data_IF_155998672308
#
_entry.id   IF_155998672308
#
_cell.length_a   1.000
_cell.length_b   1.000
_cell.length_c   1.000
_cell.angle_alpha   90.00
_cell.angle_beta   90.00
_cell.angle_gamma   90.00
#
_symmetry.space_group_name_H-M   'P 1'
#
loop_
_entity.id
_entity.type
_entity.pdbx_description
1 polymer ?
#
# COMPACT_ATOMS: atom_id res chain seq x y z
N UNK A 1 -4.26 -18.04 0.22
CA UNK A 1 -3.22 -18.10 -0.51
C UNK A 1 -1.75 -18.78 -0.29
N UNK A 2 -1.06 -19.65 -0.75
CA UNK A 2 0.41 -19.81 0.04
C UNK A 2 0.99 -18.68 0.18
N UNK A 3 1.42 -17.94 1.98
CA UNK A 3 2.56 -17.07 1.26
C UNK A 3 4.11 -17.67 1.19
N UNK A 4 4.59 -19.53 1.58
CA UNK A 4 5.64 -19.47 0.68
C UNK A 4 6.38 -19.33 -0.11
N UNK A 5 4.90 -19.85 -0.77
CA UNK A 5 4.76 -20.15 -2.29
C UNK A 5 5.53 -18.42 -2.86
N UNK A 6 4.21 -17.81 -2.78
CA UNK A 6 4.54 -16.43 -3.07
C UNK A 6 5.80 -15.51 -2.94
N UNK A 7 6.57 -15.64 -1.55
CA UNK A 7 7.53 -15.06 -1.71
C UNK A 7 8.87 -16.33 -2.12
N UNK A 8 8.87 -16.99 -2.40
CA UNK A 8 9.87 -18.07 -3.20
C UNK A 8 9.41 -17.72 -4.46
N UNK A 9 8.34 -17.20 -5.14
CA UNK A 9 8.01 -16.62 -6.47
C UNK A 9 8.74 -15.17 -6.90
N UNK A 10 8.17 -14.27 -5.60
CA UNK A 10 8.72 -12.96 -5.95
C UNK A 10 10.06 -12.58 -5.74
N UNK A 11 11.16 -13.55 -4.73
CA UNK A 11 12.30 -13.66 -4.46
C UNK A 11 12.98 -13.88 -6.34
N UNK A 12 12.85 -15.03 -7.08
CA UNK A 12 12.47 -15.15 -7.98
C UNK A 12 12.41 -14.24 -9.20
N UNK A 13 11.36 -13.72 -9.16
CA UNK A 13 11.36 -12.62 -10.14
C UNK A 13 10.46 -12.36 -9.05
N UNK A 14 10.18 -10.49 -8.99
CA UNK A 14 11.06 -9.30 -10.28
C UNK A 14 12.47 -9.39 -9.52
N UNK A 15 12.54 -10.00 -7.91
CA UNK A 15 14.00 -9.43 -7.06
C UNK A 15 15.26 -10.07 -7.43
N UNK A 16 15.02 -11.10 -8.43
CA UNK A 16 16.36 -11.96 -8.99
C UNK A 16 17.21 -12.59 -8.10
N UNK A 17 16.66 -13.00 -7.06
CA UNK A 17 17.60 -14.11 -6.59
C UNK A 17 17.38 -13.30 -4.53
N UNK A 18 17.83 -12.53 -4.34
CA UNK A 18 17.35 -12.26 -3.07
C UNK A 18 16.71 -11.58 -2.51
N UNK A 19 16.07 -11.83 -1.60
CA UNK A 19 14.79 -11.35 -1.30
C UNK A 19 15.22 -10.06 0.38
N UNK A 20 15.32 -9.03 0.53
CA UNK A 20 15.94 -8.64 1.73
C UNK A 20 14.59 -8.40 2.69
N UNK A 21 14.70 -8.45 3.87
CA UNK A 21 14.02 -8.86 4.88
C UNK A 21 12.77 -7.36 4.86
N UNK A 22 13.41 -6.04 4.70
CA UNK A 22 12.44 -4.92 4.61
C UNK A 22 11.78 -5.40 3.02
N UNK A 23 11.63 -5.96 2.08
CA UNK A 23 11.14 -6.59 0.91
C UNK A 23 9.65 -7.36 1.54
N UNK A 24 10.28 -8.09 2.63
CA UNK A 24 9.16 -9.12 2.91
C UNK A 24 8.29 -8.17 4.13
N UNK A 25 8.60 -7.52 4.63
CA UNK A 25 7.95 -6.59 5.72
C UNK A 25 7.12 -5.59 4.56
N UNK A 26 7.71 -4.98 3.91
CA UNK A 26 7.19 -4.21 2.74
C UNK A 26 5.91 -4.65 2.06
N UNK A 27 5.96 -5.88 1.63
CA UNK A 27 4.97 -6.77 0.68
C UNK A 27 3.64 -7.08 1.51
N UNK A 28 4.32 -8.03 2.86
CA UNK A 28 3.27 -8.44 4.06
C UNK A 28 2.34 -7.14 4.01
N UNK A 29 2.94 -5.94 4.81
CA UNK A 29 1.75 -4.95 4.69
C UNK A 29 0.75 -4.57 3.48
N UNK A 30 1.56 -4.91 2.15
CA UNK A 30 0.28 -4.33 1.38
C UNK A 30 -0.47 -5.76 1.20
N UNK A 31 -0.38 -7.17 1.21
CA UNK A 31 -1.14 -8.20 1.07
C UNK A 31 -2.02 -8.10 2.41
N UNK A 32 -1.99 -7.74 3.42
CA UNK A 32 -2.47 -7.11 4.65
C UNK A 32 -3.29 -5.97 4.51
N UNK A 33 -2.60 -5.44 3.63
CA UNK A 33 -3.74 -3.58 3.36
C UNK A 33 -4.88 -4.02 2.26
N UNK A 34 -4.46 -4.91 1.60
CA UNK A 34 -5.32 -5.55 0.39
C UNK A 34 -6.24 -6.57 1.45
N UNK A 35 -6.35 -7.43 1.83
CA UNK A 35 -7.23 -7.69 2.76
C UNK A 35 -8.05 -6.99 3.29
N UNK A 36 -7.80 -5.96 3.91
CA UNK A 36 -8.62 -4.77 4.60
C UNK A 36 -9.47 -3.77 3.75
N UNK A 37 -8.78 -3.25 2.89
CA UNK A 37 -9.04 -2.21 1.90
C UNK A 37 -9.52 -2.84 0.37
N UNK A 38 -8.74 -3.75 -0.23
CA UNK A 38 -8.97 -4.46 -1.16
C UNK A 38 -10.04 -4.69 -1.92
N UNK A 39 -10.62 -4.63 -3.14
CA UNK A 39 -11.67 -5.67 -4.48
C UNK A 39 -12.00 -6.72 -4.27
N UNK A 40 -10.79 -7.60 -3.87
CA UNK A 40 -10.33 -9.35 -4.19
C UNK A 40 -10.08 -9.31 -6.04
N UNK A 41 -9.67 -8.15 -6.87
CA UNK A 41 -9.33 -8.62 -8.14
C UNK A 41 -7.79 -8.78 -7.83
N UNK A 42 -7.08 -9.93 -7.87
CA UNK A 42 -5.74 -9.83 -7.82
C UNK A 42 -4.97 -9.49 -8.56
N UNK A 43 -5.39 -8.92 -10.11
CA UNK A 43 -4.89 -8.18 -11.20
C UNK A 43 -4.74 -6.70 -10.58
N UNK A 44 -5.57 -6.27 -9.77
CA UNK A 44 -5.39 -5.03 -9.25
C UNK A 44 -4.20 -4.84 -8.06
N UNK A 45 -4.09 -6.18 -7.58
CA UNK A 45 -3.08 -5.99 -6.27
C UNK A 45 -1.81 -6.45 -6.76
N UNK A 46 -1.60 -6.95 -7.69
CA UNK A 46 -0.27 -7.38 -9.01
C UNK A 46 -0.16 -5.50 -9.38
N UNK A 47 -0.85 -4.97 -9.45
CA UNK A 47 -0.24 -3.80 -10.16
C UNK A 47 0.32 -3.16 -9.24
N UNK A 48 -1.02 -2.90 -7.94
CA UNK A 48 -0.08 -2.51 -6.33
C UNK A 48 1.00 -2.54 -6.04
N UNK A 49 0.90 -3.99 -6.01
CA UNK A 49 2.62 -4.62 -5.71
C UNK A 49 3.75 -4.19 -6.64
N UNK A 50 3.57 -3.78 -8.06
CA UNK A 50 4.10 -3.55 -8.71
C UNK A 50 5.04 -1.93 -8.56
N UNK A 51 3.39 -1.20 -8.43
CA UNK A 51 3.56 0.41 -8.09
C UNK A 51 4.57 0.36 -6.85
N UNK A 52 4.65 -0.37 -6.07
CA UNK A 52 5.17 -0.31 -4.52
C UNK A 52 6.73 -0.69 -4.90
N UNK A 53 6.73 -1.48 -5.41
CA UNK A 53 8.13 -2.08 -5.49
C UNK A 53 9.43 -1.02 -6.68
N UNK A 54 8.50 -0.20 -7.44
CA UNK A 54 9.23 0.75 -8.32
C UNK A 54 9.35 2.01 -7.69
N UNK A 55 8.20 2.28 -6.86
CA UNK A 55 8.49 3.40 -5.92
C UNK A 55 9.00 3.87 -4.90
N UNK A 56 9.27 2.34 -4.20
CA UNK A 56 10.12 2.50 -3.05
C UNK A 56 11.10 1.95 -2.93
N UNK A 57 11.77 2.16 -4.12
CA UNK A 57 13.26 1.55 -4.55
C UNK A 57 12.94 0.21 -4.08
N UNK A 58 12.13 -1.04 -4.64
CA UNK A 58 12.18 -2.11 -3.86
C UNK A 58 11.89 -2.42 -2.75
N UNK A 59 10.93 -1.36 -2.23
CA UNK A 59 10.68 -1.58 -0.67
C UNK A 59 12.29 -1.03 0.40
N UNK A 60 13.29 -0.60 -0.34
CA UNK A 60 14.46 0.27 0.54
C UNK A 60 13.98 1.90 1.07
N UNK A 61 13.18 2.11 0.82
CA UNK A 61 12.22 3.51 1.07
C UNK A 61 10.92 3.68 1.44
N UNK A 62 11.29 4.44 2.94
CA UNK A 62 9.52 4.31 2.90
C UNK A 62 9.38 6.33 3.12
N UNK A 63 10.83 6.91 3.11
CA UNK A 63 10.39 8.09 3.05
C UNK A 63 11.47 8.61 2.05
N UNK A 64 11.01 9.82 1.29
CA UNK A 64 11.89 10.21 -0.08
C UNK A 64 13.33 10.65 0.64
N UNK A 65 14.49 10.11 0.11
CA UNK A 65 15.76 11.02 0.10
C UNK A 65 15.91 12.11 0.30
N UNK A 66 15.25 12.98 -0.61
CA UNK A 66 15.19 14.37 -0.93
C UNK A 66 14.76 15.25 0.63
N UNK A 67 15.47 16.06 0.85
CA UNK A 67 15.08 17.25 2.16
C UNK A 67 13.62 17.96 2.08
N UNK A 68 12.78 17.91 0.17
CA UNK A 68 11.34 18.31 0.35
C UNK A 68 11.55 19.63 0.40
N UNK A 69 12.84 20.49 0.42
CA UNK A 69 12.97 21.97 0.55
C UNK A 69 12.51 22.60 -0.76
N UNK A 70 12.47 21.79 -1.84
CA UNK A 70 12.26 22.04 -3.40
C UNK A 70 10.61 21.93 -3.17
N UNK A 71 9.69 21.49 -2.32
CA UNK A 71 8.44 21.43 -2.53
C UNK A 71 8.18 22.65 -1.54
N UNK A 72 8.63 23.64 -1.11
CA UNK A 72 8.17 24.70 -0.31
C UNK A 72 7.75 25.99 -0.84
N UNK A 73 6.24 26.33 -0.90
CA UNK A 73 5.82 27.29 -1.28
C UNK A 73 4.84 26.77 -2.57
N UNK A 74 4.87 25.49 -3.05
CA UNK A 74 4.34 24.72 -4.24
C UNK A 74 2.65 25.14 -3.89
N UNK A 75 2.11 25.76 -4.70
CA UNK A 75 0.85 26.01 -4.47
C UNK A 75 -0.14 24.54 -5.29
N UNK A 76 0.52 23.99 -6.00
CA UNK A 76 -0.70 23.12 -6.36
C UNK A 76 -0.02 22.01 -5.78
N UNK A 77 0.77 21.55 -4.88
CA UNK A 77 1.32 20.47 -3.67
C UNK A 77 0.18 20.92 -1.96
N UNK A 78 0.04 22.53 -2.54
CA UNK A 78 -1.03 23.37 -1.24
C UNK A 78 0.08 23.27 -0.13
N UNK A 79 1.40 23.15 -0.50
CA UNK A 79 2.05 23.46 0.37
C UNK A 79 2.20 25.52 0.42
N UNK A 80 1.69 26.14 1.55
CA UNK A 80 1.50 27.74 1.29
C UNK A 80 2.00 28.37 2.57
N UNK A 81 1.96 27.24 3.61
CA UNK A 81 2.77 27.35 4.97
C UNK A 81 4.56 27.55 5.08
N UNK A 82 4.84 28.68 5.74
CA UNK A 82 6.41 28.49 5.64
C UNK A 82 6.97 26.95 6.28
N UNK A 83 7.66 26.24 5.80
CA UNK A 83 8.11 24.95 5.82
C UNK A 83 7.30 23.81 5.96
N UNK A 84 6.44 24.05 4.99
CA UNK A 84 5.94 22.64 4.22
C UNK A 84 6.46 22.09 3.38
N UNK A 85 7.35 22.45 2.45
CA UNK A 85 8.17 21.34 1.91
C UNK A 85 9.00 20.62 2.25
N UNK A 86 9.77 20.46 3.49
CA UNK A 86 10.50 19.65 4.61
C UNK A 86 9.36 19.03 5.20
N UNK A 87 8.45 19.62 5.62
CA UNK A 87 7.26 19.24 6.45
C UNK A 87 6.14 17.91 5.55
N UNK A 88 5.88 18.56 4.58
CA UNK A 88 5.25 17.04 3.77
C UNK A 88 5.83 16.86 2.60
N UNK A 89 6.79 16.41 2.73
CA UNK A 89 7.80 15.43 1.75
C UNK A 89 6.96 13.88 1.49
N UNK A 90 7.92 13.49 0.40
CA UNK A 90 7.55 12.35 -0.23
C UNK A 90 7.41 11.12 1.06
N UNK A 91 6.47 10.37 1.59
CA UNK A 91 6.48 9.16 2.11
C UNK A 91 5.49 8.26 1.83
N UNK A 92 5.88 6.71 2.56
CA UNK A 92 5.05 5.61 2.31
C UNK A 92 5.46 5.06 0.83
N UNK A 93 4.69 3.89 0.58
CA UNK A 93 5.13 2.87 -1.28
C UNK A 93 4.77 3.59 -2.07
N UNK A 94 3.96 5.07 -1.98
CA UNK A 94 3.49 6.14 -3.59
C UNK A 94 3.95 7.16 -3.17
N UNK A 95 5.09 7.90 -2.34
CA UNK A 95 5.49 9.02 -1.74
C UNK A 95 4.42 9.99 -1.99
N UNK A 96 3.33 10.16 -0.89
CA UNK A 96 2.36 11.11 -1.14
C UNK A 96 3.12 12.55 -0.47
N UNK A 97 2.83 13.91 -1.20
CA UNK A 97 3.44 14.52 -0.95
C UNK A 97 2.96 15.72 -0.94
N UNK A 98 2.65 16.96 -0.24
CA UNK A 98 2.16 18.33 0.21
C UNK A 98 1.02 18.17 1.07
N UNK A 99 0.85 19.20 1.57
CA UNK A 99 0.19 19.23 2.66
C UNK A 99 -1.37 19.15 1.99
N UNK A 100 -1.81 19.27 0.66
CA UNK A 100 -3.47 18.90 0.17
C UNK A 100 -3.58 17.61 0.65
N UNK A 101 -2.12 16.76 0.12
CA UNK A 101 -2.33 14.90 0.20
C UNK A 101 -2.75 14.80 1.26
N UNK A 102 -1.72 15.22 2.59
CA UNK A 102 -1.54 14.86 3.94
C UNK A 102 -3.17 15.14 4.09
N UNK A 103 -3.95 16.18 4.07
CA UNK A 103 -4.83 16.44 4.74
C UNK A 103 -6.08 15.43 4.37
N UNK A 104 -6.46 15.22 2.98
CA UNK A 104 -6.83 14.74 2.37
C UNK A 104 -6.95 13.41 2.72
N UNK A 105 -5.97 12.44 3.27
CA UNK A 105 -5.65 10.94 3.51
C UNK A 105 -5.80 11.26 5.37
N UNK A 106 -5.78 12.42 6.15
CA UNK A 106 -6.18 12.76 7.46
C UNK A 106 -7.50 12.04 7.31
N UNK A 107 -8.31 12.99 6.89
CA UNK A 107 -9.91 12.76 6.51
C UNK A 107 -10.37 11.11 6.17
N UNK A 108 -9.16 10.81 5.48
CA UNK A 108 -9.89 9.33 4.79
C UNK A 108 -9.72 8.64 6.08
N UNK A 109 -8.73 8.86 6.78
CA UNK A 109 -8.14 8.15 7.62
C UNK A 109 -8.32 7.91 9.56
N UNK A 110 -8.66 9.00 9.68
CA UNK A 110 -8.81 9.43 11.04
C UNK A 110 -7.74 9.64 11.68
N UNK A 111 -6.61 9.65 11.41
CA UNK A 111 -5.18 10.18 11.62
C UNK A 111 -4.71 11.67 11.31
N UNK A 112 -4.27 12.15 12.22
CA UNK A 112 -3.99 13.74 11.73
C UNK A 112 -2.47 13.46 11.39
N UNK A 113 -2.33 13.52 10.06
CA UNK A 113 -1.31 13.51 9.27
C UNK A 113 -0.53 14.77 9.16
N UNK A 114 -1.30 15.77 9.09
CA UNK A 114 -1.23 17.15 9.04
C UNK A 114 -0.55 17.71 10.09
N UNK A 115 -0.48 17.18 11.30
CA UNK A 115 0.10 17.41 12.78
C UNK A 115 1.34 16.39 12.69
N UNK A 116 1.02 15.00 12.46
CA UNK A 116 2.08 14.16 12.52
C UNK A 116 2.56 13.57 10.94
N UNK A 117 3.34 14.00 10.40
CA UNK A 117 3.45 13.50 8.73
C UNK A 117 3.99 12.10 8.52
N UNK A 118 4.93 11.94 9.30
CA UNK A 118 5.68 11.02 9.12
C UNK A 118 5.14 9.60 9.39
N UNK A 119 3.64 9.45 10.19
CA UNK A 119 2.61 8.27 10.29
C UNK A 119 2.69 7.83 8.91
N UNK A 120 2.84 8.81 8.02
CA UNK A 120 2.36 8.41 6.77
C UNK A 120 3.44 7.58 5.68
N UNK A 121 5.05 7.17 6.50
CA UNK A 121 6.25 5.81 6.33
C UNK A 121 5.37 4.72 7.04
N UNK A 122 4.42 4.50 7.79
CA UNK A 122 3.99 3.57 8.36
C UNK A 122 3.50 2.80 7.78
N UNK A 123 4.20 1.01 7.40
CA UNK A 123 3.99 0.17 6.58
C UNK A 123 2.34 -0.09 6.59
N UNK A 124 1.87 0.18 7.74
CA UNK A 124 0.17 -0.37 8.11
C UNK A 124 -0.08 0.69 7.12
N UNK A 125 -0.40 1.89 7.63
CA UNK A 125 -0.97 3.29 6.89
C UNK A 125 0.05 3.27 5.75
N UNK A 126 0.82 3.36 5.18
CA UNK A 126 1.18 3.48 3.65
C UNK A 126 0.33 2.18 2.85
N UNK A 127 0.70 1.55 3.49
CA UNK A 127 -0.46 -0.14 2.40
C UNK A 127 -1.59 0.35 2.41
N UNK A 128 -2.60 0.64 3.60
CA UNK A 128 -3.88 1.51 3.50
C UNK A 128 -3.78 2.62 2.12
N UNK A 129 -2.87 3.48 2.37
CA UNK A 129 -2.85 4.50 1.34
C UNK A 129 -2.77 4.35 0.10
N UNK A 130 -2.04 3.55 -0.30
CA UNK A 130 -1.82 2.83 -1.35
C UNK A 130 -2.83 2.06 -2.14
N UNK A 131 -3.48 1.24 -1.19
CA UNK A 131 -4.42 0.55 -2.10
C UNK A 131 -5.65 1.23 -1.98
N UNK A 132 -6.15 2.26 -1.08
CA UNK A 132 -7.86 3.06 -1.45
C UNK A 132 -7.28 3.71 -2.45
N UNK A 133 -6.24 4.61 -2.35
CA UNK A 133 -5.84 5.53 -3.23
C UNK A 133 -5.79 5.27 -4.82
N UNK A 134 -5.62 3.67 -4.47
CA UNK A 134 -5.30 3.64 -6.00
C UNK A 134 -6.82 3.30 -6.86
N UNK A 135 -7.50 2.09 -6.15
CA UNK A 135 -9.35 2.39 -6.14
C UNK A 135 -9.98 3.28 -6.20
N UNK A 136 -9.67 4.52 -5.73
CA UNK A 136 -10.66 5.57 -5.29
C UNK A 136 -9.98 6.77 -6.21
N UNK A 137 -8.75 6.77 -6.72
CA UNK A 137 -8.20 7.07 -7.65
C UNK A 137 -7.94 8.74 -6.95
N UNK A 138 -7.30 9.14 -5.96
CA UNK A 138 -7.06 10.25 -5.22
C UNK A 138 -5.82 10.62 -5.73
N UNK A 139 -4.56 10.05 -6.30
CA UNK A 139 -3.39 10.33 -6.77
C UNK A 139 -3.71 11.53 -7.66
N UNK A 140 -4.67 11.17 -9.18
CA UNK A 140 -4.51 11.72 -10.27
C UNK A 140 -5.78 11.84 -10.62
N UNK A 141 -6.85 11.43 -10.02
CA UNK A 141 -8.04 11.34 -10.69
C UNK A 141 -8.44 10.26 -11.50
N UNK A 142 -7.86 9.38 -11.38
CA UNK A 142 -7.34 7.80 -12.58
C UNK A 142 -7.60 6.72 -11.35
N UNK A 143 -8.36 5.54 -11.51
CA UNK A 143 -8.41 4.64 -10.60
C UNK A 143 -8.32 3.41 -11.28
N UNK A 144 -7.71 2.01 -10.35
CA UNK A 144 -7.42 1.13 -11.05
C UNK A 144 -8.31 0.32 -12.39
N UNK A 145 -9.80 0.43 -11.65
CA UNK A 145 -11.15 0.49 -12.43
C UNK A 145 -11.34 0.80 -13.55
N UNK A 146 -10.56 1.99 -14.41
CA UNK A 146 -10.71 2.31 -15.62
C UNK A 146 -9.34 1.43 -16.16
N UNK A 147 -8.83 0.83 -15.71
CA UNK A 147 -8.11 0.01 -16.71
C UNK A 147 -7.59 -1.08 -16.41
N UNK A 148 -8.26 -1.60 -15.39
CA UNK A 148 -8.09 -2.92 -14.92
C UNK A 148 -9.68 -3.47 -14.52
N UNK A 149 -10.10 -4.42 -15.60
CA UNK A 149 -12.12 -4.69 -15.23
C UNK A 149 -11.91 -6.04 -15.70
N UNK A 150 -13.36 -6.57 -15.08
CA UNK A 150 -13.62 -8.12 -15.36
C UNK A 150 -13.05 -8.85 -17.01
N UNK A 151 -12.97 -7.92 -17.99
CA UNK A 151 -12.52 -8.28 -19.44
C UNK A 151 -11.09 -8.30 -19.95
N UNK A 152 -10.48 -7.09 -18.66
CA UNK A 152 -8.75 -6.92 -19.05
C UNK A 152 -8.12 -6.37 -18.07
N UNK A 153 -7.03 -6.42 -17.88
CA UNK A 153 -5.77 -6.02 -17.55
C UNK A 153 -4.52 -5.04 -18.74
N UNK A 154 -4.92 -3.70 -18.32
CA UNK A 154 -4.35 -2.56 -19.04
C UNK A 154 -3.23 -2.08 -17.93
N UNK A 155 -2.06 -3.01 -17.83
CA UNK A 155 -1.13 -2.72 -17.14
C UNK A 155 -0.57 -1.44 -17.38
N UNK A 156 -0.01 -1.24 -18.78
CA UNK A 156 0.49 -0.31 -19.02
C UNK A 156 -0.04 1.47 -18.66
N UNK A 157 -1.23 1.63 -19.01
CA UNK A 157 -2.45 2.48 -19.26
C UNK A 157 -2.91 2.72 -17.33
N UNK A 158 -2.93 1.36 -16.70
CA UNK A 158 -2.48 1.74 -15.58
C UNK A 158 -1.58 2.55 -14.70
N UNK A 159 -0.31 2.69 -14.98
CA UNK A 159 0.19 4.15 -14.94
C UNK A 159 0.00 5.32 -14.27
N UNK A 160 -0.92 5.73 -15.05
CA UNK A 160 -2.09 6.98 -14.85
C UNK A 160 -2.25 7.19 -12.81
N UNK A 161 -3.11 6.09 -12.63
CA UNK A 161 -3.17 6.00 -11.37
C UNK A 161 -2.07 6.44 -10.39
N UNK A 162 -0.83 6.73 -10.41
CA UNK A 162 -0.02 6.80 -9.87
C UNK A 162 0.80 8.34 -10.38
N UNK A 163 0.76 7.98 -11.57
CA UNK A 163 1.66 9.21 -12.08
C UNK A 163 1.43 9.16 -13.83
N UNK A 164 2.02 10.08 -14.79
CA UNK A 164 1.77 10.12 -15.85
C UNK A 164 1.60 8.73 -17.02
N UNK A 165 2.96 8.83 -17.34
CA UNK A 165 2.97 7.55 -18.35
C UNK A 165 5.04 6.83 -18.19
N UNK A 166 5.33 7.69 -17.51
CA UNK A 166 6.71 7.12 -16.89
C UNK A 166 7.22 5.63 -16.71
N UNK A 167 7.67 4.87 -17.21
CA UNK A 167 7.72 3.87 -16.54
C UNK A 167 6.98 3.35 -17.39
N UNK A 168 6.15 3.35 -17.72
CA UNK A 168 4.74 2.48 -18.00
C UNK A 168 5.21 0.66 -18.43
N UNK A 169 5.37 0.91 -19.47
CA UNK A 169 5.95 -0.11 -19.64
C UNK A 169 6.83 -1.47 -18.59
N UNK A 170 7.84 -0.83 -18.11
CA UNK A 170 7.99 -1.68 -17.03
C UNK A 170 7.64 -1.83 -15.72
N UNK A 171 6.72 -1.09 -14.97
CA UNK A 171 6.05 -1.07 -14.32
C UNK A 171 4.71 -2.48 -14.78
N UNK A 172 4.25 -2.73 -16.12
CA UNK A 172 3.70 -3.29 -16.76
C UNK A 172 4.16 -5.03 -16.44
N UNK A 173 5.64 -4.34 -16.49
CA UNK A 173 6.35 -6.09 -16.42
C UNK A 173 6.63 -6.84 -15.65
N UNK A 174 6.08 -5.89 -14.19
CA UNK A 174 6.98 -5.92 -12.73
C UNK A 174 4.78 -6.44 -11.94
N UNK A 175 4.14 -5.73 -12.72
CA UNK A 175 2.70 -6.41 -12.60
C UNK A 175 2.77 -7.55 -12.83
N UNK A 176 3.13 -8.13 -14.07
CA UNK A 176 2.88 -9.19 -14.83
C UNK A 176 3.71 -10.41 -13.90
N UNK A 177 4.11 -10.10 -13.46
CA UNK A 177 5.17 -11.12 -12.70
C UNK A 177 4.64 -10.97 -11.46
N UNK A 178 4.47 -10.26 -10.48
CA UNK A 178 3.73 -10.38 -9.69
C UNK A 178 2.11 -11.07 -9.67
N UNK A 179 1.79 -10.51 -10.45
CA UNK A 179 0.20 -11.59 -10.83
C UNK A 179 0.12 -13.35 -10.95
N UNK A 180 1.87 -13.63 -11.42
CA UNK A 180 1.82 -15.33 -11.72
C UNK A 180 2.81 -15.25 -10.36
N UNK A 181 2.99 -14.88 -9.78
CA UNK A 181 3.54 -14.74 -8.10
C UNK A 181 2.41 -15.28 -7.67
N UNK A 182 1.54 -14.60 -7.40
CA UNK A 182 -0.24 -14.59 -6.30
C UNK A 182 -0.59 -16.24 -6.80
N UNK A 183 -1.04 -15.62 -8.60
CA UNK A 183 -1.55 -17.00 -9.15
C UNK A 183 -0.40 -18.34 -8.51
N UNK A 184 0.84 -18.78 -8.43
CA UNK A 184 1.40 -19.69 -8.43
C UNK A 184 0.96 -20.18 -6.60
N UNK A 185 0.95 -19.02 -5.83
CA UNK A 185 0.73 -18.82 -4.23
C UNK A 185 -1.08 -19.35 -4.62
N UNK A 186 -1.35 -19.80 -5.75
CA UNK A 186 -3.55 -19.93 -5.25
C UNK A 186 -4.19 -18.93 -4.50
N UNK A 187 -3.64 -17.89 -4.73
CA UNK A 187 -4.88 -16.62 -4.83
C UNK A 187 -5.92 -16.59 -5.18
N UNK A 188 -6.87 -16.23 -4.63
CA UNK A 188 -7.95 -16.50 -5.26
C UNK A 188 -8.72 -17.64 -5.47
N UNK A 189 -7.84 -18.90 -5.00
CA UNK A 189 -8.43 -20.29 -5.40
C UNK A 189 -8.94 -20.58 -3.81
N UNK A 190 -10.01 -21.17 -3.75
CA UNK A 190 -10.53 -22.01 -2.38
C UNK A 190 -9.44 -22.95 -2.28
N UNK A 191 -9.07 -23.16 -1.14
CA UNK A 191 -8.30 -24.23 -0.42
C UNK A 191 -8.80 -25.49 -0.64
N UNK A 192 -7.60 -26.23 -1.24
CA UNK A 192 -8.44 -28.03 -1.96
C UNK A 192 -8.68 -28.49 -0.62
N UNK A 193 -10.52 -29.45 -1.13
CA UNK A 193 -10.70 -30.44 0.03
C UNK A 193 -9.38 -31.08 0.75
N UNK A 194 -9.49 -31.05 1.68
CA UNK A 194 -8.64 -31.53 2.51
C UNK A 194 -8.64 -33.11 2.28
N UNK A 195 -7.84 -34.07 2.15
CA UNK A 195 -8.31 -35.55 1.92
C UNK A 195 -9.06 -36.28 3.12
N UNK A 196 -10.06 -37.13 3.02
CA UNK A 196 -11.01 -37.06 3.79
C UNK A 196 -10.57 -38.09 5.01
N UNK A 197 -10.01 -37.29 6.13
CA UNK A 197 -9.90 -38.16 7.40
C UNK A 197 -10.80 -37.30 8.88
N UNK A 198 -11.90 -37.94 8.82
CA UNK A 198 -12.46 -37.87 9.86
C UNK A 198 -13.92 -36.83 9.61
N UNK A 199 -15.11 -38.07 9.91
CA UNK A 199 -16.52 -37.04 9.56
C UNK A 199 -17.13 -35.64 10.27
N UNK A 200 -17.39 -34.68 9.61
CA UNK A 200 -18.51 -34.05 9.91
C UNK A 200 -17.73 -32.36 10.58
N UNK A 201 -17.19 -31.78 9.81
CA UNK A 201 -17.93 -30.69 9.41
C UNK A 201 -17.15 -29.70 8.00
N UNK A 202 -18.44 -29.05 7.45
CA UNK A 202 -17.84 -28.60 5.88
C UNK A 202 -17.33 -27.57 6.10
N UNK A 203 -15.87 -27.36 5.55
CA UNK A 203 -15.55 -25.44 5.91
C UNK A 203 -15.99 -24.63 5.01
N UNK A 204 -16.98 -23.46 5.46
CA UNK A 204 -17.15 -21.95 4.99
C UNK A 204 -16.58 -21.32 4.04
N UNK A 205 -16.63 -20.77 2.96
CA UNK A 205 -16.05 -20.35 1.98
C UNK A 205 -16.16 -18.55 2.42
N UNK A 206 -15.21 -17.89 2.20
CA UNK A 206 -14.60 -16.35 2.06
C UNK A 206 -15.14 -15.12 3.19
N UNK A 207 -14.59 -14.69 3.30
CA UNK A 207 -15.14 -13.40 4.18
C UNK A 207 -16.12 -12.23 3.84
N UNK A 208 -17.11 -12.55 4.04
CA UNK A 208 -18.27 -11.41 4.42
C UNK A 208 -17.88 -10.29 5.02
N UNK A 209 -18.95 -9.18 4.01
CA UNK A 209 -18.67 -7.59 4.57
C UNK A 209 -18.57 -7.62 5.97
N UNK A 210 -18.66 -8.69 6.90
CA UNK A 210 -19.78 -8.41 8.28
C UNK A 210 -17.97 -8.19 9.03
N UNK A 211 -17.01 -9.29 8.76
CA UNK A 211 -15.89 -9.05 9.60
C UNK A 211 -14.65 -8.17 8.80
N UNK A 212 -15.18 -6.88 8.10
CA UNK A 212 -14.66 -6.12 7.72
C UNK A 212 -14.39 -5.06 8.26
N UNK A 213 -15.24 -4.30 8.79
CA UNK A 213 -15.36 -3.55 10.34
C UNK A 213 -14.60 -3.97 11.09
N UNK A 214 -15.20 -5.26 11.81
CA UNK A 214 -14.21 -6.23 12.89
C UNK A 214 -12.81 -5.82 12.35
N UNK A 215 -12.00 -6.43 11.54
CA UNK A 215 -10.77 -6.08 11.07
C UNK A 215 -10.30 -4.90 10.87
N UNK A 216 -10.79 -3.85 10.35
CA UNK A 216 -10.79 -2.33 10.65
C UNK A 216 -10.46 -1.51 12.04
N UNK A 217 -11.12 -1.83 12.78
CA UNK A 217 -11.23 -1.84 13.94
C UNK A 217 -10.26 -2.88 14.72
N UNK A 218 -9.80 -3.86 14.40
CA UNK A 218 -8.66 -4.39 14.82
C UNK A 218 -7.47 -3.94 14.47
N UNK A 219 -7.55 -3.42 13.44
CA UNK A 219 -6.38 -2.62 12.56
C UNK A 219 -6.10 -1.52 13.12
N UNK A 220 -7.22 0.02 13.02
CA UNK A 220 -7.30 1.06 14.10
C UNK A 220 -6.73 0.99 15.60
N UNK A 221 -7.49 0.08 16.24
CA UNK A 221 -6.70 -0.36 17.44
C UNK A 221 -5.59 -1.23 17.75
N UNK A 222 -4.79 -1.80 16.50
CA UNK A 222 -3.08 -2.14 16.93
C UNK A 222 -2.44 -0.68 16.49
N UNK A 223 -3.05 -0.11 15.07
CA UNK A 223 -2.14 0.70 14.75
C UNK A 223 -2.09 1.98 15.76
N UNK A 224 -3.54 2.33 16.72
CA UNK A 224 -3.01 3.29 17.39
C UNK A 224 -2.64 2.84 18.62
N UNK A 225 -2.94 1.85 19.16
CA UNK A 225 -1.20 1.28 20.62
C UNK A 225 0.02 1.08 19.92
N UNK A 226 0.74 0.77 18.58
CA UNK A 226 1.63 1.04 18.09
C UNK A 226 2.37 3.00 18.32
N UNK A 227 1.56 3.24 17.64
CA UNK A 227 1.65 4.96 17.54
C UNK A 227 1.57 5.44 18.98
N UNK A 228 0.70 4.88 20.17
CA UNK A 228 0.62 6.02 21.05
C UNK A 228 1.83 6.31 21.82
N UNK A 229 2.85 5.42 21.49
CA UNK A 229 4.85 5.68 22.28
C UNK A 229 4.65 6.73 21.11
N UNK A 230 5.04 7.25 20.05
CA UNK A 230 5.45 7.44 18.98
C UNK A 230 5.04 8.85 18.91
N UNK A 231 3.48 8.99 19.35
CA UNK A 231 2.60 10.49 19.73
C UNK A 231 3.21 10.68 21.16
N UNK A 232 3.47 9.96 22.26
CA UNK A 232 3.61 10.53 23.20
C UNK A 232 5.21 11.22 23.75
N UNK A 233 5.83 9.85 22.61
CA UNK A 233 7.60 10.98 22.92
C UNK A 233 7.96 11.76 22.40
N UNK A 234 6.40 11.93 20.86
CA UNK A 234 7.03 13.64 20.06
C UNK A 234 6.36 14.42 20.91
N UNK A 235 5.40 14.21 21.56
CA UNK A 235 4.82 15.63 22.80
C UNK A 235 5.30 15.59 23.59
N UNK A 236 5.96 15.10 24.35
CA UNK A 236 7.12 15.08 25.61
C UNK A 236 8.14 15.93 24.96
N UNK A 237 8.53 15.37 23.75
CA UNK A 237 10.21 16.39 23.27
C UNK A 237 9.27 17.70 23.21
N UNK A 238 8.63 18.01 22.41
CA UNK A 238 7.92 19.54 21.91
C UNK A 238 7.43 20.31 23.50
N UNK A 239 7.66 19.63 24.43
CA UNK A 239 6.87 20.34 25.28
C UNK A 239 8.57 20.84 26.32
N UNK A 240 9.47 20.12 25.89
CA UNK A 240 10.86 20.27 26.49
C UNK A 240 11.43 21.37 25.58
N UNK A 241 10.93 22.45 24.56
CA UNK A 241 11.59 22.95 23.80
C UNK A 241 10.76 24.49 24.11
#
# INVERSE_FOLDING_TARGET
MDAAAFFAAVRAQPFGGTLPQKAVDGLTAILKGWSLFGDGDLRKLAYILATAFHEADRFRTMEEYASGAAYEGRKDLGNTQTGDGKRFKGRGFVQITGRRNYADWSERTGYDLVRLPEMAAEPALAARILVEGSLLGTFTGKKLGDYITAAKADYTSARRVINGTDKAALIAGYAAKFEAALKAAGYGVAPAPLPDILDGAKPEPTPEPDDRAARLAEFDAAFAAANEAFVTLRLARERLL
#
